data_IF_939313989520
#
_entry.id   IF_939313989520
#
_cell.length_a   1.000
_cell.length_b   1.000
_cell.length_c   1.000
_cell.angle_alpha   90.00
_cell.angle_beta   90.00
_cell.angle_gamma   90.00
#
_symmetry.space_group_name_H-M   'P 1'
#
loop_
_entity.id
_entity.type
_entity.pdbx_description
1 polymer ?
#
# COMPACT_ATOMS: atom_id res chain seq x y z
N UNK A 1 19.13 25.18 -11.49
CA UNK A 1 18.51 24.28 -10.58
C UNK A 1 17.47 23.65 -12.12
N UNK A 2 18.21 22.41 -12.04
CA UNK A 2 17.49 21.41 -12.96
C UNK A 2 16.02 21.19 -12.27
N UNK A 3 14.88 21.47 -12.98
CA UNK A 3 13.70 20.61 -12.47
C UNK A 3 13.71 19.15 -12.08
N UNK A 4 12.96 18.69 -11.14
CA UNK A 4 13.28 17.42 -11.02
C UNK A 4 12.55 16.16 -11.43
N UNK A 5 11.59 17.10 -12.07
CA UNK A 5 10.20 16.35 -13.11
C UNK A 5 10.74 16.03 -14.51
N UNK A 6 11.32 17.11 -14.63
CA UNK A 6 12.07 17.37 -16.16
C UNK A 6 13.08 16.15 -16.46
N UNK A 7 13.79 16.38 -15.30
CA UNK A 7 14.88 15.06 -15.01
C UNK A 7 14.47 14.03 -15.41
N UNK A 8 13.11 13.29 -14.61
CA UNK A 8 12.71 12.15 -14.24
C UNK A 8 11.98 12.02 -15.60
N UNK A 9 11.26 12.45 -16.47
CA UNK A 9 10.72 12.71 -17.42
C UNK A 9 11.86 12.24 -18.69
N UNK A 10 12.88 13.15 -18.68
CA UNK A 10 13.96 12.56 -19.48
C UNK A 10 14.71 11.50 -19.25
N UNK A 11 14.92 11.35 -18.15
CA UNK A 11 15.82 9.82 -17.87
C UNK A 11 15.01 8.53 -18.06
N UNK A 12 13.72 8.69 -17.67
CA UNK A 12 12.84 7.70 -18.23
C UNK A 12 12.31 7.51 -19.78
N UNK A 13 12.42 8.55 -20.85
CA UNK A 13 12.35 8.49 -21.95
C UNK A 13 13.98 8.09 -23.15
N UNK A 14 14.84 8.47 -22.16
CA UNK A 14 16.41 7.89 -22.40
C UNK A 14 16.36 6.47 -22.27
N UNK A 15 16.01 5.88 -21.01
CA UNK A 15 15.93 4.50 -20.58
C UNK A 15 15.00 3.59 -21.74
N UNK A 16 13.65 3.82 -21.60
CA UNK A 16 12.91 3.43 -23.02
C UNK A 16 13.61 3.36 -24.13
N UNK A 17 14.35 3.95 -24.42
CA UNK A 17 15.05 3.76 -26.23
C UNK A 17 16.13 2.91 -25.72
N UNK A 18 16.63 3.02 -25.09
CA UNK A 18 17.91 2.58 -24.70
C UNK A 18 17.93 0.57 -24.74
N UNK A 19 18.73 0.53 -24.98
CA UNK A 19 19.01 -1.75 -24.48
C UNK A 19 18.51 -1.91 -23.40
N UNK A 20 16.85 -2.46 -23.60
CA UNK A 20 16.22 -3.52 -22.45
C UNK A 20 16.92 -4.09 -21.93
N UNK A 21 16.74 -4.80 -20.20
CA UNK A 21 17.27 -5.88 -19.40
C UNK A 21 18.57 -5.55 -18.86
N UNK A 22 19.34 -6.53 -18.11
CA UNK A 22 20.42 -6.13 -17.11
C UNK A 22 21.66 -5.90 -17.85
N UNK A 23 22.50 -4.75 -17.36
CA UNK A 23 24.09 -4.59 -18.11
C UNK A 23 24.86 -5.19 -16.74
N UNK A 24 25.66 -5.86 -17.54
CA UNK A 24 26.71 -6.16 -16.98
C UNK A 24 28.26 -5.86 -17.57
N UNK A 25 29.55 -5.65 -16.89
CA UNK A 25 30.36 -5.08 -17.50
C UNK A 25 31.30 -6.36 -17.70
N UNK A 26 31.41 -6.85 -18.81
CA UNK A 26 32.71 -8.02 -19.30
C UNK A 26 33.66 -8.03 -18.35
N UNK A 27 34.22 -9.74 -17.65
CA UNK A 27 35.39 -9.67 -16.34
C UNK A 27 36.18 -10.03 -17.17
N UNK A 28 36.90 -9.42 -18.30
CA UNK A 28 38.23 -9.77 -18.75
C UNK A 28 38.62 -11.39 -19.41
N UNK A 29 37.35 -12.22 -19.13
CA UNK A 29 38.29 -13.83 -19.68
C UNK A 29 37.16 -14.43 -20.54
N UNK A 30 35.61 -13.83 -20.45
CA UNK A 30 34.65 -14.41 -21.39
C UNK A 30 34.41 -12.65 -22.08
N UNK A 31 34.11 -11.94 -21.45
CA UNK A 31 34.30 -10.72 -22.79
C UNK A 31 35.07 -9.35 -22.22
N UNK A 32 35.25 -8.86 -23.31
CA UNK A 32 35.90 -7.66 -23.27
C UNK A 32 35.90 -6.83 -21.93
N UNK A 33 37.02 -6.46 -20.88
CA UNK A 33 37.12 -6.16 -19.34
C UNK A 33 36.78 -5.03 -19.71
N UNK A 34 36.89 -3.66 -20.61
CA UNK A 34 36.44 -2.42 -20.93
C UNK A 34 35.32 -2.35 -21.62
N UNK A 35 34.23 -3.34 -21.51
CA UNK A 35 32.64 -3.26 -22.26
C UNK A 35 32.05 -3.49 -21.74
N UNK A 36 30.79 -3.28 -21.84
CA UNK A 36 29.28 -3.19 -20.97
C UNK A 36 28.41 -3.85 -22.07
N UNK A 37 28.23 -5.58 -21.48
CA UNK A 37 27.36 -5.52 -22.22
C UNK A 37 25.46 -5.78 -21.36
N UNK A 38 25.19 -6.29 -22.45
CA UNK A 38 23.48 -6.85 -22.30
C UNK A 38 22.68 -8.19 -22.38
N UNK A 39 22.63 -8.92 -21.71
CA UNK A 39 21.85 -10.55 -21.74
C UNK A 39 21.09 -10.53 -22.57
N UNK A 40 20.50 -9.37 -23.34
CA UNK A 40 19.20 -9.81 -23.87
C UNK A 40 19.66 -8.96 -25.79
N UNK A 41 21.33 -8.64 -25.55
CA UNK A 41 21.41 -8.10 -27.03
C UNK A 41 22.68 -8.53 -27.59
N UNK A 42 22.25 -10.24 -27.60
CA UNK A 42 22.94 -11.25 -28.55
C UNK A 42 24.73 -11.34 -28.46
N UNK A 43 25.25 -10.74 -26.93
CA UNK A 43 26.51 -11.00 -26.83
C UNK A 43 27.63 -9.48 -27.49
N UNK A 44 26.41 -8.54 -28.19
CA UNK A 44 27.20 -6.93 -28.53
C UNK A 44 27.51 -6.31 -27.25
N UNK A 45 28.20 -6.06 -27.19
CA UNK A 45 28.50 -4.20 -26.09
C UNK A 45 27.47 -3.69 -26.76
N UNK A 46 26.93 -2.77 -25.68
CA UNK A 46 26.43 -1.92 -25.11
C UNK A 46 26.94 -0.53 -25.11
N UNK A 47 28.40 -0.50 -24.45
CA UNK A 47 29.02 0.37 -24.18
C UNK A 47 31.00 -0.30 -24.24
N UNK A 48 31.53 0.57 -24.95
CA UNK A 48 32.90 0.46 -24.99
C UNK A 48 33.55 1.62 -24.51
N UNK A 49 34.91 1.44 -23.90
CA UNK A 49 35.85 2.37 -23.31
C UNK A 49 36.68 2.49 -23.55
N UNK A 50 37.13 3.16 -24.77
CA UNK A 50 37.95 3.64 -25.48
C UNK A 50 38.56 4.37 -25.46
N UNK A 51 40.00 4.79 -25.12
CA UNK A 51 40.97 6.17 -24.85
C UNK A 51 42.44 6.10 -25.60
N UNK A 52 42.90 6.86 -26.53
CA UNK A 52 43.49 7.21 -27.56
C UNK A 52 44.59 8.07 -26.52
N UNK A 53 44.59 8.55 -25.73
CA UNK A 53 45.81 9.35 -24.91
C UNK A 53 46.01 8.88 -23.62
N UNK A 54 45.25 7.80 -23.08
CA UNK A 54 45.27 7.00 -21.88
C UNK A 54 45.63 8.05 -20.73
N UNK A 55 44.47 9.04 -20.52
CA UNK A 55 44.90 10.50 -19.53
C UNK A 55 44.09 9.61 -18.39
N UNK A 56 43.19 8.61 -18.44
CA UNK A 56 42.21 8.28 -17.63
C UNK A 56 42.70 6.65 -17.82
N UNK A 57 43.44 6.12 -16.22
CA UNK A 57 44.00 5.11 -15.80
C UNK A 57 42.58 4.47 -16.14
N UNK A 58 43.11 3.04 -16.43
CA UNK A 58 42.56 1.64 -16.74
C UNK A 58 41.53 1.46 -15.58
N UNK A 59 41.88 1.36 -14.13
CA UNK A 59 41.59 1.32 -12.86
C UNK A 59 40.08 2.11 -13.07
N UNK A 60 39.96 3.26 -13.54
CA UNK A 60 39.05 4.30 -13.24
C UNK A 60 37.87 4.16 -14.57
N UNK A 61 38.81 3.82 -15.68
CA UNK A 61 37.51 3.15 -16.98
C UNK A 61 36.80 1.98 -16.05
N UNK A 62 37.29 0.94 -15.73
CA UNK A 62 36.95 -0.37 -15.28
C UNK A 62 35.63 0.64 -14.36
N UNK A 63 36.13 1.24 -13.44
CA UNK A 63 34.94 1.37 -12.08
C UNK A 63 33.56 2.74 -13.11
N UNK A 64 33.90 3.43 -14.07
CA UNK A 64 32.85 3.86 -14.62
C UNK A 64 32.05 3.04 -15.37
N UNK A 65 32.73 2.04 -16.08
CA UNK A 65 31.44 1.37 -16.89
C UNK A 65 31.21 0.47 -15.72
N UNK A 66 31.85 0.42 -14.62
CA UNK A 66 30.68 -0.48 -13.44
C UNK A 66 29.54 0.03 -13.01
N UNK A 67 29.80 1.42 -12.90
CA UNK A 67 28.78 2.81 -12.94
C UNK A 67 27.56 3.01 -13.98
N UNK A 68 28.23 2.81 -15.52
CA UNK A 68 27.00 2.47 -16.29
C UNK A 68 26.68 1.16 -15.93
N UNK A 69 26.91 -0.12 -15.73
CA UNK A 69 26.13 -0.93 -16.36
C UNK A 69 25.37 -1.11 -14.86
N UNK A 70 25.63 -0.64 -13.87
CA UNK A 70 24.61 -0.27 -12.67
C UNK A 70 23.45 0.47 -12.76
N UNK A 71 23.72 1.64 -13.62
CA UNK A 71 22.56 2.71 -13.95
C UNK A 71 22.17 2.33 -14.85
N UNK A 72 21.74 1.35 -15.64
CA UNK A 72 21.74 0.58 -16.39
C UNK A 72 20.30 1.11 -16.60
N UNK A 73 19.36 1.13 -18.06
CA UNK A 73 18.12 1.71 -18.33
C UNK A 73 16.84 0.90 -17.24
N UNK A 74 17.27 -0.56 -17.01
CA UNK A 74 16.09 -1.46 -16.07
C UNK A 74 16.23 -1.16 -14.88
N UNK A 75 17.38 -0.61 -14.14
CA UNK A 75 17.73 0.24 -12.84
C UNK A 75 17.27 1.19 -12.71
N UNK A 76 17.40 2.46 -13.81
CA UNK A 76 16.95 3.87 -13.69
C UNK A 76 15.28 3.84 -13.87
N UNK A 77 14.18 2.74 -14.38
CA UNK A 77 13.08 2.81 -14.74
C UNK A 77 12.93 2.25 -13.46
N UNK A 78 13.43 1.01 -12.69
CA UNK A 78 12.87 0.69 -11.48
C UNK A 78 12.87 1.89 -10.30
N UNK A 79 14.18 2.28 -10.46
CA UNK A 79 14.54 3.77 -9.63
C UNK A 79 13.08 5.22 -9.31
N UNK A 80 12.85 5.18 -10.69
CA UNK A 80 11.82 6.12 -11.13
C UNK A 80 10.54 5.71 -10.73
N UNK A 81 10.22 4.47 -11.23
CA UNK A 81 8.72 3.66 -10.40
C UNK A 81 8.88 3.79 -8.66
N UNK A 82 9.69 3.80 -8.29
CA UNK A 82 9.82 3.57 -6.90
C UNK A 82 9.68 4.88 -6.19
N UNK A 83 10.43 5.81 -6.72
CA UNK A 83 10.05 7.72 -6.63
C UNK A 83 8.66 7.90 -7.32
N UNK A 84 8.44 7.41 -8.09
CA UNK A 84 6.89 8.09 -8.30
C UNK A 84 6.04 7.34 -7.56
N UNK A 85 5.60 6.26 -6.88
CA UNK A 85 4.96 5.49 -5.59
C UNK A 85 5.55 6.66 -4.56
N UNK A 86 6.26 6.70 -4.33
CA UNK A 86 6.85 7.40 -2.80
C UNK A 86 5.90 8.55 -2.73
N UNK A 87 6.29 9.90 -4.32
CA UNK A 87 5.31 10.70 -4.33
C UNK A 87 3.76 10.47 -4.06
N UNK A 88 3.48 9.62 -4.70
CA UNK A 88 1.69 9.70 -4.62
C UNK A 88 1.51 9.19 -3.56
N UNK A 89 1.86 8.34 -2.83
CA UNK A 89 2.20 8.11 -0.89
C UNK A 89 2.34 9.64 -0.02
N UNK A 90 3.04 10.48 -0.41
CA UNK A 90 2.96 11.74 -0.21
C UNK A 90 1.86 12.46 -0.21
N UNK A 91 1.57 12.69 -1.75
CA UNK A 91 0.35 13.81 -2.33
C UNK A 91 -0.74 12.89 -1.02
N UNK A 92 -0.82 11.39 -1.30
CA UNK A 92 -2.08 11.01 -0.80
C UNK A 92 -2.16 11.87 1.16
N UNK A 93 -1.38 11.59 1.67
CA UNK A 93 -0.98 12.23 2.84
C UNK A 93 -1.26 13.40 2.90
N UNK A 94 -0.60 14.34 2.43
CA UNK A 94 -0.86 15.76 2.05
C UNK A 94 -2.10 16.25 2.39
N UNK A 95 -2.92 15.24 1.21
CA UNK A 95 -4.54 15.66 1.32
C UNK A 95 -5.45 15.54 2.11
N UNK A 96 -5.13 14.00 2.84
CA UNK A 96 -5.83 13.73 4.38
C UNK A 96 -5.29 14.47 5.58
N UNK A 97 -4.12 15.20 5.63
CA UNK A 97 -3.89 16.08 6.20
C UNK A 97 -4.69 17.63 6.11
N UNK A 98 -5.27 18.15 4.60
CA UNK A 98 -5.52 18.81 4.71
C UNK A 98 -7.22 19.03 4.71
N UNK A 99 -8.05 17.37 4.61
CA UNK A 99 -9.50 16.95 4.74
C UNK A 99 -9.64 17.07 6.59
N UNK A 100 -8.79 16.63 7.29
CA UNK A 100 -8.91 16.67 8.47
C UNK A 100 -8.33 17.93 8.97
N UNK A 101 -8.09 18.90 8.53
CA UNK A 101 -7.56 20.32 9.25
C UNK A 101 -6.11 20.34 9.64
N UNK A 102 -5.39 19.54 9.63
CA UNK A 102 -4.39 18.80 10.47
C UNK A 102 -2.77 20.12 10.30
N UNK A 103 -3.25 20.20 9.28
CA UNK A 103 -2.22 21.09 8.32
C UNK A 103 -2.37 22.61 9.09
N UNK A 104 -3.30 23.07 9.42
CA UNK A 104 -3.47 24.23 10.19
C UNK A 104 -3.43 24.32 11.62
N UNK A 105 -3.75 22.85 12.33
CA UNK A 105 -3.52 22.30 13.57
C UNK A 105 -2.36 22.31 13.84
N UNK A 106 -1.12 22.48 13.13
CA UNK A 106 0.15 22.05 13.35
C UNK A 106 0.85 20.61 13.28
N UNK A 107 -0.06 19.75 13.73
CA UNK A 107 -0.29 18.49 14.27
C UNK A 107 0.56 17.61 13.13
N UNK A 108 1.66 16.95 13.85
CA UNK A 108 2.67 15.76 13.00
C UNK A 108 2.03 14.72 12.59
N UNK A 109 2.91 13.83 12.08
CA UNK A 109 2.04 12.63 11.45
C UNK A 109 2.14 11.42 12.73
N UNK A 110 2.23 11.59 13.60
CA UNK A 110 2.43 10.90 14.76
C UNK A 110 1.45 11.19 15.69
N UNK A 111 1.02 12.30 15.74
CA UNK A 111 -0.26 13.31 16.26
C UNK A 111 -1.52 12.66 15.65
N UNK A 112 -1.44 11.97 13.95
CA UNK A 112 -2.67 11.93 13.00
C UNK A 112 -2.78 10.42 13.56
N UNK A 113 -1.71 9.34 13.53
CA UNK A 113 -2.33 8.24 13.68
C UNK A 113 -2.46 8.54 15.50
N UNK A 114 -1.82 8.51 16.09
CA UNK A 114 -2.59 8.71 17.92
C UNK A 114 -4.09 9.28 17.53
N UNK A 115 -4.58 9.96 16.78
CA UNK A 115 -5.90 10.54 16.26
C UNK A 115 -6.58 9.55 16.18
N UNK A 116 -6.48 8.74 14.92
CA UNK A 116 -6.75 7.72 14.29
C UNK A 116 -7.05 6.10 15.27
N UNK A 117 -6.36 6.35 15.92
CA UNK A 117 -6.14 5.21 17.14
C UNK A 117 -7.03 5.34 18.16
N UNK A 118 -7.18 6.78 18.41
CA UNK A 118 -8.50 7.06 19.92
C UNK A 118 -9.73 7.21 18.41
N UNK A 119 -9.73 7.76 17.55
CA UNK A 119 -11.14 7.61 16.78
C UNK A 119 -11.42 5.53 16.49
N UNK A 120 -10.82 5.23 16.44
CA UNK A 120 -11.11 3.21 16.09
C UNK A 120 -11.72 2.68 17.50
N UNK A 121 -10.51 3.31 18.33
CA UNK A 121 -11.36 2.86 19.91
C UNK A 121 -12.68 3.44 20.13
N UNK A 122 -12.95 4.75 20.29
CA UNK A 122 -14.28 5.54 20.35
C UNK A 122 -15.57 4.58 19.15
N UNK A 123 -15.16 4.10 18.23
CA UNK A 123 -16.03 3.60 16.98
C UNK A 123 -16.29 2.25 17.59
N UNK A 124 -15.23 1.24 18.20
CA UNK A 124 -15.15 -0.27 18.26
C UNK A 124 -16.75 -0.42 19.47
N UNK A 125 -16.65 0.23 20.14
CA UNK A 125 -17.24 -0.42 21.58
C UNK A 125 -18.55 0.17 21.85
N UNK A 126 -19.32 0.22 20.73
CA UNK A 126 -20.61 0.60 20.27
C UNK A 126 -21.91 -0.25 20.49
N UNK A 127 -22.34 -0.29 21.69
CA UNK A 127 -23.17 -1.74 22.26
C UNK A 127 -24.53 -0.69 22.27
N UNK A 128 -25.43 -0.80 21.47
CA UNK A 128 -26.81 -0.31 21.43
C UNK A 128 -27.28 -1.44 22.56
N UNK A 129 -28.43 -0.55 23.54
CA UNK A 129 -28.79 -1.51 24.35
C UNK A 129 -30.71 -1.35 23.53
N UNK A 130 -31.13 -2.43 23.32
CA UNK A 130 -32.24 -2.63 23.04
C UNK A 130 -33.55 -2.90 23.98
N UNK A 131 -34.05 -2.10 24.68
CA UNK A 131 -35.45 -2.25 25.30
C UNK A 131 -36.52 -3.24 25.16
N UNK A 132 -36.71 -4.13 24.63
CA UNK A 132 -37.76 -5.30 24.31
C UNK A 132 -38.52 -5.50 25.26
N UNK A 133 -40.19 -5.29 24.97
CA UNK A 133 -41.22 -5.40 25.46
C UNK A 133 -41.40 -7.01 26.19
N UNK A 134 -41.77 -7.00 27.91
CA UNK A 134 -41.55 -7.80 28.17
C UNK A 134 -42.92 -8.99 28.26
N UNK A 135 -42.95 -10.33 27.57
CA UNK A 135 -44.42 -10.92 26.87
C UNK A 135 -44.82 -11.10 28.26
N UNK A 136 -44.66 -10.50 29.24
CA UNK A 136 -44.95 -11.32 30.99
C UNK A 136 -45.53 -10.73 30.96
N UNK A 137 -45.80 -9.19 31.08
CA UNK A 137 -46.68 -7.93 31.10
C UNK A 137 -48.19 -8.62 29.81
N UNK A 138 -48.18 -8.79 28.56
CA UNK A 138 -48.85 -9.29 28.36
C UNK A 138 -49.90 -10.77 28.51
N UNK A 139 -48.79 -11.52 28.92
CA UNK A 139 -49.21 -12.99 29.26
C UNK A 139 -49.92 -13.28 30.80
N UNK A 140 -49.88 -11.77 31.94
CA UNK A 140 -50.43 -12.04 32.50
C UNK A 140 -52.13 -12.27 32.39
N UNK A 141 -52.82 -11.35 31.43
CA UNK A 141 -54.08 -11.37 31.19
C UNK A 141 -54.76 -12.40 30.59
N UNK A 142 -53.97 -13.54 30.38
CA UNK A 142 -54.12 -14.48 29.69
C UNK A 142 -54.23 -16.10 30.50
N UNK A 143 -55.63 -16.04 31.23
CA UNK A 143 -55.90 -17.12 32.09
C UNK A 143 -55.72 -18.49 31.52
N UNK A 144 -56.09 -18.87 30.08
CA UNK A 144 -55.85 -20.23 29.81
C UNK A 144 -54.59 -20.50 29.71
N UNK A 145 -54.68 -21.39 29.94
CA UNK A 145 -52.87 -22.08 30.42
C UNK A 145 -52.19 -22.56 28.99
N UNK A 146 -53.02 -23.52 28.60
CA UNK A 146 -52.65 -23.58 26.97
C UNK A 146 -52.01 -22.67 25.74
N UNK A 147 -52.96 -21.60 26.08
CA UNK A 147 -53.28 -20.53 24.99
C UNK A 147 -51.97 -19.24 25.68
N UNK A 148 -51.89 -19.07 26.69
CA UNK A 148 -50.49 -18.40 27.77
C UNK A 148 -48.93 -19.25 27.15
N UNK A 149 -48.90 -20.69 26.88
CA UNK A 149 -48.04 -21.94 26.73
C UNK A 149 -47.51 -20.91 25.41
N UNK A 150 -48.75 -21.31 24.67
CA UNK A 150 -48.75 -21.21 23.11
C UNK A 150 -47.84 -19.64 22.83
N UNK A 151 -48.14 -18.72 23.30
CA UNK A 151 -47.91 -17.38 23.39
C UNK A 151 -46.35 -17.25 23.90
N UNK A 152 -46.02 -18.06 25.03
CA UNK A 152 -44.62 -17.64 25.30
C UNK A 152 -43.81 -18.54 24.48
N UNK A 153 -44.16 -19.65 23.25
CA UNK A 153 -43.49 -20.45 22.98
C UNK A 153 -43.08 -19.40 21.61
N UNK A 154 -44.21 -18.84 21.25
CA UNK A 154 -44.03 -17.96 19.92
C UNK A 154 -43.23 -16.52 19.95
N UNK A 155 -43.18 -15.95 20.95
CA UNK A 155 -42.20 -15.15 21.53
C UNK A 155 -40.88 -15.61 21.70
N UNK A 156 -40.49 -16.52 22.28
CA UNK A 156 -39.45 -17.12 22.14
C UNK A 156 -38.42 -17.75 20.74
N UNK A 157 -39.27 -18.03 20.28
CA UNK A 157 -39.10 -18.28 18.68
C UNK A 157 -38.91 -17.24 17.55
N UNK A 158 -39.59 -16.06 18.19
CA UNK A 158 -39.64 -14.61 17.21
C UNK A 158 -38.18 -14.35 17.70
N UNK A 159 -37.83 -14.13 19.20
CA UNK A 159 -36.54 -13.58 19.66
C UNK A 159 -35.63 -14.38 19.32
N UNK A 160 -35.86 -15.68 19.06
CA UNK A 160 -34.58 -16.61 18.76
C UNK A 160 -34.23 -16.05 16.82
N UNK A 161 -35.16 -16.12 16.22
CA UNK A 161 -34.92 -16.05 14.85
C UNK A 161 -34.09 -14.72 14.67
N UNK A 162 -34.54 -13.56 15.66
CA UNK A 162 -34.08 -12.08 15.44
C UNK A 162 -32.35 -11.98 16.04
N UNK A 163 -32.07 -12.62 17.00
CA UNK A 163 -31.21 -12.42 17.53
C UNK A 163 -29.90 -13.41 16.35
N UNK A 164 -30.45 -14.30 15.96
CA UNK A 164 -29.90 -15.02 14.90
C UNK A 164 -29.57 -14.45 13.39
N UNK A 165 -30.55 -13.55 12.96
CA UNK A 165 -30.65 -12.48 11.77
C UNK A 165 -29.43 -11.36 12.26
N UNK A 166 -29.62 -11.22 13.26
CA UNK A 166 -28.73 -9.77 13.80
C UNK A 166 -26.94 -10.86 13.82
N UNK A 167 -26.66 -11.33 14.35
CA UNK A 167 -25.50 -12.53 13.84
C UNK A 167 -25.21 -12.29 12.35
N UNK A 168 -26.16 -12.91 11.76
CA UNK A 168 -25.91 -13.12 10.34
C UNK A 168 -25.67 -12.00 9.80
N UNK A 169 -26.35 -11.02 10.47
CA UNK A 169 -25.94 -9.68 10.10
C UNK A 169 -23.95 -9.01 10.41
N UNK A 170 -23.49 -9.72 11.64
CA UNK A 170 -22.36 -9.38 11.86
C UNK A 170 -22.32 -9.07 13.37
N UNK A 171 -23.51 -8.15 13.66
CA UNK A 171 -24.34 -7.48 14.67
C UNK A 171 -23.83 -8.62 16.31
N UNK A 172 -22.76 -8.05 16.79
CA UNK A 172 -22.90 -9.12 18.29
C UNK A 172 -23.74 -8.44 19.10
N UNK A 173 -24.41 -9.92 19.40
CA UNK A 173 -25.97 -9.85 20.55
C UNK A 173 -25.29 -10.39 21.65
N UNK A 174 -25.21 -9.54 22.69
CA UNK A 174 -24.80 -10.39 24.08
C UNK A 174 -26.00 -10.66 24.72
N UNK A 175 -26.67 -11.75 25.44
CA UNK A 175 -27.96 -11.73 26.20
C UNK A 175 -27.96 -11.28 27.50
N UNK A 176 -28.78 -10.44 28.25
CA UNK A 176 -29.14 -10.11 29.47
C UNK A 176 -28.96 -11.63 30.42
#
# INVERSE_FOLDING_TARGET
MTNITELAQSLKAAAEKATPGQWERGDGKHGGELLVYCDDALGSAVCEATSEYNAIPKYQRIDNLDFIALANPANILALLEALEKAQTKADVYDMLRDDYGLREKGVGLADFVDWQAKRIAELEPRTVTVKLTDINEYLAEVHDKTLNRAFRLLAEGVRAGDVAAMRAAGIKVEAE
#
